data_IF_119206482330
#
_entry.id   IF_119206482330
#
_cell.length_a   1.000
_cell.length_b   1.000
_cell.length_c   1.000
_cell.angle_alpha   90.00
_cell.angle_beta   90.00
_cell.angle_gamma   90.00
#
_symmetry.space_group_name_H-M   'P 1'
#
loop_
_entity.id
_entity.type
_entity.pdbx_description
1 polymer ?
#
# COMPACT_ATOMS: atom_id res chain seq x y z
N UNK A 1 -9.50 15.99 -5.21
CA UNK A 1 -9.24 15.93 -3.34
C UNK A 1 -7.61 16.44 -3.59
N UNK A 2 -6.93 17.06 -3.57
CA UNK A 2 -5.37 17.38 -3.21
C UNK A 2 -5.00 16.15 -2.27
N UNK A 3 -4.07 15.30 -2.85
CA UNK A 3 -3.15 14.67 -1.96
C UNK A 3 -2.18 15.40 -0.97
N UNK A 4 -2.45 15.35 0.30
CA UNK A 4 -2.21 16.19 1.58
C UNK A 4 -0.91 14.77 2.07
N UNK A 5 0.78 15.09 1.26
CA UNK A 5 2.04 14.47 1.62
C UNK A 5 2.50 15.09 3.51
N UNK A 6 2.05 14.03 4.25
CA UNK A 6 2.78 14.62 5.45
C UNK A 6 4.02 13.00 5.52
N UNK A 7 4.86 14.11 5.89
CA UNK A 7 6.57 13.40 6.10
C UNK A 7 6.41 12.04 7.29
N UNK A 8 7.40 11.58 7.35
CA UNK A 8 7.45 10.43 8.21
C UNK A 8 7.46 10.93 9.49
N UNK A 9 8.44 11.81 10.00
CA UNK A 9 8.15 13.05 11.14
C UNK A 9 7.55 13.11 11.86
N UNK A 10 6.66 13.87 11.00
CA UNK A 10 5.05 14.11 11.05
C UNK A 10 4.54 12.98 11.87
N UNK A 11 4.32 12.19 11.21
CA UNK A 11 3.75 10.88 11.40
C UNK A 11 4.08 10.26 12.93
N UNK A 12 5.17 10.39 12.91
CA UNK A 12 5.91 9.40 14.23
C UNK A 12 5.90 10.39 14.98
N UNK A 13 6.18 11.74 15.11
CA UNK A 13 5.24 12.45 16.04
C UNK A 13 3.68 12.69 16.18
N UNK A 14 2.59 12.30 15.75
CA UNK A 14 1.59 11.92 16.36
C UNK A 14 1.64 10.41 17.01
N UNK A 15 2.00 9.46 16.27
CA UNK A 15 1.90 7.66 16.94
C UNK A 15 2.75 7.73 18.20
N UNK A 16 3.85 8.87 18.65
CA UNK A 16 4.74 8.79 19.64
C UNK A 16 3.24 9.98 21.13
N UNK A 17 2.99 10.85 20.18
CA UNK A 17 1.39 11.14 20.98
C UNK A 17 0.60 10.38 21.56
N UNK A 18 0.60 9.57 20.49
CA UNK A 18 -0.86 8.71 20.68
C UNK A 18 -0.96 7.61 21.89
N UNK A 19 1.12 7.34 21.86
CA UNK A 19 1.51 6.18 22.80
C UNK A 19 1.88 6.90 24.36
N UNK A 20 1.62 7.97 24.21
CA UNK A 20 1.92 9.19 25.75
C UNK A 20 0.30 9.66 26.25
N UNK A 21 -0.44 8.71 25.53
CA UNK A 21 -2.19 8.80 26.08
C UNK A 21 -3.46 9.57 25.17
N UNK A 22 -2.25 10.40 24.71
CA UNK A 22 -3.56 10.79 23.70
C UNK A 22 -4.28 10.77 23.08
N UNK A 23 -5.27 10.70 22.90
CA UNK A 23 -6.45 10.20 22.01
C UNK A 23 -6.57 10.57 20.47
N UNK A 24 -6.80 9.31 19.47
CA UNK A 24 -6.97 10.13 18.28
C UNK A 24 -7.90 10.90 17.59
N UNK A 25 -8.79 11.06 18.55
CA UNK A 25 -9.89 12.64 18.13
C UNK A 25 -9.34 13.83 18.64
N UNK A 26 -8.30 14.04 19.89
CA UNK A 26 -7.65 15.08 20.09
C UNK A 26 -6.79 15.23 19.04
N UNK A 27 -6.16 14.54 19.02
CA UNK A 27 -5.13 14.25 17.48
C UNK A 27 -5.62 14.97 16.26
N UNK A 28 -6.23 14.08 15.99
CA UNK A 28 -7.08 14.79 14.56
C UNK A 28 -7.62 16.52 14.69
N UNK A 29 -8.16 16.54 15.91
CA UNK A 29 -8.75 18.03 15.78
C UNK A 29 -7.30 19.12 16.12
N UNK A 30 -6.71 18.88 16.76
CA UNK A 30 -5.24 19.66 17.21
C UNK A 30 -4.56 20.02 16.25
N UNK A 31 -4.30 18.88 14.59
CA UNK A 31 -3.44 18.82 13.76
C UNK A 31 -4.39 18.96 12.41
N UNK A 32 -5.47 19.38 12.74
CA UNK A 32 -6.52 19.27 11.71
C UNK A 32 -6.50 17.86 10.55
N UNK A 33 -5.86 16.92 11.06
CA UNK A 33 -5.97 15.78 10.33
C UNK A 33 -7.22 14.78 10.12
N UNK A 34 -7.48 14.22 9.45
CA UNK A 34 -8.59 13.43 9.41
C UNK A 34 -8.66 12.17 10.26
N UNK A 35 -9.73 11.65 11.40
CA UNK A 35 -9.38 10.81 12.22
C UNK A 35 -8.84 9.81 11.66
N UNK A 36 -9.20 8.76 10.39
CA UNK A 36 -9.40 8.18 9.94
C UNK A 36 -7.73 7.87 9.49
N UNK A 37 -6.84 8.82 8.99
CA UNK A 37 -5.55 9.05 8.82
C UNK A 37 -4.91 8.85 9.99
N UNK A 38 -5.06 9.40 11.01
CA UNK A 38 -4.52 9.52 12.35
C UNK A 38 -4.24 7.62 12.74
N UNK A 39 -5.32 6.92 12.66
CA UNK A 39 -6.07 6.29 12.81
C UNK A 39 -4.73 4.78 11.90
N UNK A 40 -4.59 5.19 10.89
CA UNK A 40 -3.87 4.57 9.89
C UNK A 40 -2.74 4.69 10.24
N UNK A 41 -1.99 5.63 10.38
CA UNK A 41 -0.55 5.75 10.96
C UNK A 41 -0.66 5.14 12.01
N UNK A 42 -1.67 5.35 12.76
CA UNK A 42 -1.09 4.28 14.38
C UNK A 42 -1.18 3.32 13.62
N UNK A 43 -2.04 2.36 13.23
CA UNK A 43 -2.36 0.88 12.37
C UNK A 43 -0.93 0.31 12.03
N UNK A 44 -0.13 1.20 11.49
CA UNK A 44 0.71 0.93 10.11
C UNK A 44 1.80 0.91 11.43
N UNK A 45 2.43 2.13 11.56
CA UNK A 45 3.66 2.21 12.71
C UNK A 45 3.46 0.97 13.61
N UNK A 46 2.07 1.02 14.51
CA UNK A 46 2.24 -0.67 15.56
C UNK A 46 2.76 -1.85 14.75
N UNK A 47 2.20 -2.25 13.81
CA UNK A 47 2.06 -3.29 13.32
C UNK A 47 3.63 -3.56 12.66
N UNK A 48 4.41 -2.77 11.41
CA UNK A 48 5.65 -3.06 11.23
C UNK A 48 7.11 -2.05 11.55
N UNK A 49 6.21 -0.38 12.43
CA UNK A 49 7.26 0.45 12.53
C UNK A 49 7.38 1.30 11.38
N UNK A 50 7.02 0.89 10.11
CA UNK A 50 6.92 1.90 9.11
C UNK A 50 5.52 2.23 8.75
N UNK A 51 5.45 3.34 8.28
CA UNK A 51 4.28 4.15 7.14
C UNK A 51 4.20 3.65 5.39
N UNK A 52 5.15 2.43 5.19
CA UNK A 52 5.35 2.49 3.89
C UNK A 52 4.03 0.91 4.19
N UNK A 53 3.26 1.21 3.25
CA UNK A 53 2.15 0.38 2.60
C UNK A 53 2.63 -1.40 2.24
N UNK A 54 3.94 -1.13 1.68
CA UNK A 54 4.91 -2.20 1.81
C UNK A 54 4.87 -3.18 2.76
N UNK A 55 5.46 -2.77 3.46
CA UNK A 55 6.12 -3.42 4.86
C UNK A 55 4.80 -3.51 5.75
N UNK A 56 3.56 -3.30 5.74
CA UNK A 56 2.47 -3.48 6.53
C UNK A 56 1.72 -4.79 5.68
N UNK A 57 1.88 -5.41 4.68
CA UNK A 57 1.43 -6.14 3.51
C UNK A 57 1.63 -7.59 4.14
N UNK A 58 0.03 -8.61 4.58
CA UNK A 58 0.53 -9.69 4.98
C UNK A 58 1.92 -10.65 4.20
N UNK A 59 2.18 -11.79 4.24
CA UNK A 59 3.01 -12.74 3.30
C UNK A 59 1.70 -12.63 2.32
N UNK A 60 0.59 -13.57 2.15
CA UNK A 60 -0.61 -13.59 1.47
C UNK A 60 -0.64 -12.61 0.42
N UNK A 61 -0.60 -11.29 1.35
CA UNK A 61 -0.85 -10.20 -0.22
C UNK A 61 0.16 -9.83 -1.03
N UNK A 62 1.57 -10.60 -0.23
CA UNK A 62 2.62 -10.60 -1.21
C UNK A 62 3.02 -11.77 -2.12
N UNK A 63 2.39 -12.21 -1.64
CA UNK A 63 2.14 -13.66 -2.56
C UNK A 63 1.25 -13.33 -4.16
N UNK A 64 0.20 -13.27 -3.62
CA UNK A 64 -0.89 -12.62 -4.19
C UNK A 64 -0.78 -11.35 -5.52
N UNK A 65 -0.21 -10.47 -4.72
CA UNK A 65 0.53 -9.40 -5.99
C UNK A 65 1.54 -10.25 -6.69
N UNK A 66 2.31 -11.04 -6.65
CA UNK A 66 3.06 -11.77 -7.45
C UNK A 66 2.64 -12.35 -8.03
N UNK A 67 1.53 -13.43 -7.60
CA UNK A 67 1.03 -14.47 -8.67
C UNK A 67 0.52 -13.57 -9.73
N UNK A 68 -0.39 -12.31 -9.49
CA UNK A 68 -1.14 -11.38 -10.16
C UNK A 68 0.10 -10.80 -11.93
N UNK A 69 1.03 -10.73 -11.03
CA UNK A 69 2.13 -10.42 -12.13
C UNK A 69 2.61 -11.42 -13.18
N UNK A 70 2.99 -12.09 -12.17
CA UNK A 70 3.15 -13.90 -13.22
C UNK A 70 2.20 -14.31 -14.18
N UNK A 71 0.64 -13.87 -14.03
CA UNK A 71 -0.46 -14.57 -14.70
C UNK A 71 -0.54 -13.40 -15.79
N UNK A 72 -0.29 -12.36 -15.75
CA UNK A 72 -0.43 -11.22 -16.38
C UNK A 72 1.32 -11.28 -17.64
N UNK A 73 2.31 -11.45 -17.08
CA UNK A 73 3.22 -12.18 -18.14
C UNK A 73 3.00 -13.08 -18.97
N UNK A 74 2.63 -14.38 -18.55
CA UNK A 74 2.17 -15.83 -19.19
C UNK A 74 0.79 -15.54 -20.49
N UNK A 75 -0.04 -14.59 -19.88
CA UNK A 75 -0.85 -14.17 -20.83
C UNK A 75 -0.47 -13.29 -21.88
N UNK A 76 0.51 -12.30 -22.06
CA UNK A 76 1.01 -11.82 -22.58
C UNK A 76 2.04 -12.40 -23.26
N UNK A 77 2.65 -13.74 -22.80
CA UNK A 77 3.93 -14.61 -23.66
C UNK A 77 2.65 -15.67 -24.12
N UNK A 78 1.43 -16.19 -24.03
CA UNK A 78 0.24 -16.59 -24.43
C UNK A 78 -0.02 -16.11 -25.68
N UNK A 79 -0.35 -15.04 -25.51
CA UNK A 79 -1.11 -14.05 -26.71
C UNK A 79 -0.10 -13.62 -27.87
N UNK A 80 1.49 -13.30 -27.91
CA UNK A 80 2.41 -13.32 -28.86
C UNK A 80 2.71 -14.81 -29.24
N UNK A 81 2.76 -16.17 -28.21
CA UNK A 81 2.53 -16.90 -29.15
C UNK A 81 1.19 -18.16 -30.48
N UNK A 82 0.07 -17.32 -29.63
CA UNK A 82 -0.65 -17.21 -30.69
C UNK A 82 -0.43 -16.49 -32.01
N UNK A 83 -0.77 -15.13 -31.52
CA UNK A 83 -0.12 -14.63 -33.12
C UNK A 83 0.96 -14.76 -33.62
N UNK A 84 2.01 -15.17 -33.17
CA UNK A 84 3.24 -15.90 -34.16
C UNK A 84 2.94 -17.28 -35.33
N UNK A 85 1.81 -18.33 -34.26
CA UNK A 85 1.39 -19.58 -34.89
C UNK A 85 0.24 -18.86 -35.84
N UNK A 86 -0.73 -18.08 -35.74
CA UNK A 86 -1.56 -17.53 -36.95
C UNK A 86 -0.78 -16.87 -38.33
N UNK A 87 0.70 -16.54 -38.05
CA UNK A 87 1.55 -15.90 -39.29
C UNK A 87 1.96 -17.23 -39.89
N UNK A 88 2.50 -17.95 -39.00
CA UNK A 88 3.25 -19.62 -39.97
C UNK A 88 1.71 -20.18 -40.34
N UNK A 89 0.81 -20.32 -39.81
CA UNK A 89 -0.12 -21.28 -40.50
C UNK A 89 -0.95 -20.43 -41.60
N UNK A 90 -0.48 -19.09 -41.76
CA UNK A 90 -1.35 -18.38 -43.02
C UNK A 90 0.03 -18.91 -44.04
N UNK A 91 0.96 -19.34 -44.26
CA UNK A 91 1.50 -19.20 -45.17
C UNK A 91 1.76 -21.06 -45.80
#
# INVERSE_FOLDING_TARGET
>A
MQEVYYTDEFKQQIVSLYKTGKTAKQLSSYYQVGKSTVWKWIHEFNNSGSFKAKDNRSPEENELIHLRKEIKQLRMENDILKQATLIIGKK
#
